data_IF_588202631490
#
_entry.id   IF_588202631490
#
_cell.length_a   1.000
_cell.length_b   1.000
_cell.length_c   1.000
_cell.angle_alpha   90.00
_cell.angle_beta   90.00
_cell.angle_gamma   90.00
#
_symmetry.space_group_name_H-M   'P 1'
#
loop_
_entity.id
_entity.type
_entity.pdbx_description
1 polymer ?
#
# COMPACT_ATOMS: atom_id res chain seq x y z
N UNK A 1 -13.25 -15.56 4.46
CA UNK A 1 -13.43 -16.59 3.98
C UNK A 1 -14.90 -16.20 5.28
N UNK A 2 -15.94 -16.69 4.96
CA UNK A 2 -17.36 -16.23 6.04
C UNK A 2 -17.08 -17.67 6.70
N UNK A 3 -17.13 -17.79 8.00
CA UNK A 3 -17.11 -19.20 8.70
C UNK A 3 -18.23 -18.59 9.79
N UNK A 4 -18.69 -19.62 10.68
CA UNK A 4 -19.69 -19.76 11.90
C UNK A 4 -18.93 -18.77 12.94
N UNK A 5 -17.85 -18.47 12.45
CA UNK A 5 -16.92 -17.29 13.64
C UNK A 5 -16.98 -15.92 12.87
N UNK A 6 -17.35 -15.59 11.92
CA UNK A 6 -17.48 -14.63 11.41
C UNK A 6 -16.43 -14.62 10.19
N UNK A 7 -16.21 -13.09 9.59
CA UNK A 7 -15.20 -12.99 8.54
C UNK A 7 -13.76 -12.95 8.94
N UNK A 8 -13.18 -14.01 8.02
CA UNK A 8 -12.16 -14.25 8.26
C UNK A 8 -11.18 -13.10 7.56
N UNK A 9 -10.15 -12.93 7.74
CA UNK A 9 -9.02 -11.83 6.85
C UNK A 9 -8.14 -13.22 6.00
N UNK A 10 -8.58 -13.00 4.45
CA UNK A 10 -8.29 -13.82 3.81
C UNK A 10 -6.48 -14.26 3.74
N UNK A 11 -6.30 -15.57 4.41
CA UNK A 11 -4.45 -16.15 4.51
C UNK A 11 -3.55 -15.50 3.04
N UNK A 12 -3.98 -15.58 1.88
CA UNK A 12 -3.26 -15.34 0.63
C UNK A 12 -3.58 -14.34 0.16
N UNK A 13 -4.24 -12.80 0.82
CA UNK A 13 -4.30 -11.50 0.44
C UNK A 13 -3.29 -10.96 1.73
N UNK A 14 -3.45 -11.56 2.65
CA UNK A 14 -2.77 -10.86 3.44
C UNK A 14 -0.80 -11.37 3.17
N UNK A 15 -0.54 -12.65 3.08
CA UNK A 15 0.73 -12.95 2.56
C UNK A 15 1.40 -12.53 1.31
N UNK A 16 0.17 -12.02 0.47
CA UNK A 16 0.05 -10.86 -0.94
C UNK A 16 1.52 -9.80 -0.80
N UNK A 17 0.71 -9.34 0.36
CA UNK A 17 1.14 -7.89 0.96
C UNK A 17 1.92 -7.75 1.70
N UNK A 18 2.27 -9.05 2.61
CA UNK A 18 3.56 -9.27 3.11
C UNK A 18 4.77 -9.42 2.46
N UNK A 19 4.45 -10.31 1.09
CA UNK A 19 5.52 -11.19 0.22
C UNK A 19 6.09 -9.95 -0.56
N UNK A 20 5.45 -8.67 -0.42
CA UNK A 20 5.42 -7.65 -1.47
C UNK A 20 7.00 -7.26 -1.64
N UNK A 21 7.40 -7.16 -2.49
CA UNK A 21 8.79 -6.18 -2.86
C UNK A 21 8.41 -4.91 -3.31
N UNK A 22 10.27 -3.96 -2.89
CA UNK A 22 9.82 -2.52 -2.71
C UNK A 22 9.55 -2.47 -4.40
N UNK A 23 8.61 -1.44 -4.35
CA UNK A 23 9.18 -0.39 -5.56
C UNK A 23 10.07 -0.19 -6.35
N UNK A 24 10.73 -0.99 -7.40
CA UNK A 24 11.57 -0.10 -8.19
C UNK A 24 11.59 0.76 -9.17
N UNK A 25 10.29 1.47 -9.70
CA UNK A 25 10.69 2.74 -10.01
C UNK A 25 9.50 3.61 -10.07
N UNK A 26 8.95 4.66 -10.47
CA UNK A 26 7.95 5.86 -9.89
C UNK A 26 6.37 5.18 -10.22
N UNK A 27 6.75 4.60 -11.46
CA UNK A 27 5.36 3.84 -11.69
C UNK A 27 4.60 3.28 -10.60
N UNK A 28 5.56 1.96 -10.24
CA UNK A 28 5.32 1.20 -9.06
C UNK A 28 4.65 1.96 -8.12
N UNK A 29 5.53 2.52 -7.59
CA UNK A 29 5.23 3.61 -6.38
C UNK A 29 3.87 4.08 -6.43
N UNK A 30 3.49 5.02 -7.72
CA UNK A 30 2.17 5.61 -8.38
C UNK A 30 1.22 4.33 -8.05
N UNK A 31 1.29 3.41 -8.45
CA UNK A 31 0.82 2.37 -8.30
C UNK A 31 0.08 1.84 -6.61
N UNK A 32 1.48 1.98 -5.93
CA UNK A 32 1.26 1.73 -4.52
C UNK A 32 0.12 2.80 -3.84
N UNK A 33 0.86 3.68 -4.19
CA UNK A 33 0.37 5.13 -3.56
C UNK A 33 -1.57 4.76 -3.98
N UNK A 34 -1.56 5.03 -5.31
CA UNK A 34 -2.86 4.41 -4.91
C UNK A 34 -3.92 3.71 -4.62
N UNK A 35 -3.38 2.43 -4.58
CA UNK A 35 -3.93 1.32 -3.39
C UNK A 35 -4.00 1.86 -2.20
N UNK A 36 -3.28 2.66 -1.59
CA UNK A 36 -3.24 2.92 -0.25
C UNK A 36 -4.07 4.14 -0.16
N UNK A 37 -4.58 5.00 -1.13
CA UNK A 37 -5.51 6.05 -1.24
C UNK A 37 -6.51 5.65 -0.77
N UNK A 38 -7.16 4.37 -1.80
CA UNK A 38 -8.45 3.71 -1.59
C UNK A 38 -8.62 3.77 -0.47
N UNK A 39 -7.42 3.12 0.35
CA UNK A 39 -7.76 2.02 1.73
C UNK A 39 -7.12 3.21 2.61
N UNK A 40 -7.09 4.06 2.40
CA UNK A 40 -6.67 5.44 3.64
C UNK A 40 -8.07 5.46 4.68
N UNK A 41 -8.99 5.66 4.17
CA UNK A 41 -10.16 5.55 5.17
C UNK A 41 -10.23 4.25 6.56
N UNK A 42 -9.32 3.54 6.05
CA UNK A 42 -9.53 2.07 7.16
C UNK A 42 -8.12 2.02 7.67
N UNK A 43 -7.13 3.21 7.26
CA UNK A 43 -5.95 2.72 8.03
C UNK A 43 -5.65 4.05 8.70
N UNK A 44 -5.51 4.17 10.21
CA UNK A 44 -5.10 4.93 11.20
C UNK A 44 -3.59 5.83 10.58
N UNK A 45 -3.82 7.11 10.70
CA UNK A 45 -2.55 7.96 9.76
C UNK A 45 -2.00 7.43 8.89
N UNK A 46 -2.98 7.31 7.88
CA UNK A 46 -2.53 6.88 6.29
C UNK A 46 -2.03 8.02 5.58
N UNK A 47 -2.08 8.96 6.10
CA UNK A 47 -0.95 10.15 5.45
C UNK A 47 0.28 10.45 6.06
N UNK A 48 0.22 10.16 7.31
CA UNK A 48 1.80 10.10 7.73
C UNK A 48 2.48 8.89 7.58
N UNK A 49 2.26 8.17 7.33
CA UNK A 49 2.96 6.60 6.86
C UNK A 49 3.01 6.56 5.54
N UNK A 50 2.19 7.01 4.71
CA UNK A 50 2.24 7.32 3.19
C UNK A 50 3.12 8.44 2.34
N UNK A 51 3.44 9.59 3.20
CA UNK A 51 4.75 10.84 3.32
C UNK A 51 5.75 10.78 2.44
N UNK A 52 6.73 9.07 2.86
CA UNK A 52 7.93 8.84 1.79
C UNK A 52 7.66 8.54 0.21
N UNK A 53 5.99 8.13 -0.16
CA UNK A 53 5.93 7.94 -1.18
C UNK A 53 5.46 9.23 -1.96
N UNK A 54 4.72 9.78 -1.32
CA UNK A 54 4.54 11.41 -2.00
C UNK A 54 5.61 12.12 -1.81
N UNK A 55 6.77 12.30 -1.28
CA UNK A 55 7.71 12.73 -1.48
C UNK A 55 8.88 12.40 -3.17
N UNK A 56 9.04 11.15 -2.91
CA UNK A 56 9.41 10.45 -4.11
C UNK A 56 8.28 10.66 -5.63
N UNK A 57 6.96 10.51 -5.21
CA UNK A 57 6.25 11.32 -6.38
C UNK A 57 6.55 12.52 -6.92
N UNK A 58 6.52 13.60 -5.65
CA UNK A 58 6.74 15.16 -5.57
C UNK A 58 8.15 15.70 -6.33
N UNK A 59 9.09 14.84 -6.19
CA UNK A 59 10.08 14.58 -6.83
C UNK A 59 10.73 14.10 -7.69
N UNK A 60 9.96 13.62 -8.51
CA UNK A 60 9.65 13.02 -10.09
C UNK A 60 10.92 13.25 -11.07
N UNK A 61 12.23 13.90 -10.85
CA UNK A 61 13.57 13.76 -11.78
C UNK A 61 14.46 12.88 -11.26
N UNK A 62 14.04 11.92 -10.21
CA UNK A 62 15.39 11.35 -9.60
C UNK A 62 14.71 10.29 -8.77
N UNK A 63 14.33 8.94 -8.99
CA UNK A 63 14.57 7.32 -8.01
C UNK A 63 15.53 7.13 -7.94
N UNK A 64 16.32 7.64 -6.74
CA UNK A 64 17.69 7.15 -5.99
C UNK A 64 17.45 5.63 -5.12
#
# INVERSE_FOLDING_TARGET
MVTQRGIEANPLKIKAILDMKAPACINEVQRLTGRIAALSRFISKSAEKSLPFFKILRKARTFE
#
